data_IF_674519362418
#
_entry.id   IF_674519362418
#
_cell.length_a   1.000
_cell.length_b   1.000
_cell.length_c   1.000
_cell.angle_alpha   90.00
_cell.angle_beta   90.00
_cell.angle_gamma   90.00
#
_symmetry.space_group_name_H-M   'P 1'
#
loop_
_entity.id
_entity.type
_entity.pdbx_description
1 polymer ?
#
# COMPACT_ATOMS: atom_id res chain seq x y z
N UNK A 1 28.44 13.42 0.20
CA UNK A 1 28.58 12.90 -1.47
C UNK A 1 29.12 11.59 -1.63
N UNK A 2 28.65 10.80 -1.13
CA UNK A 2 29.00 9.45 -0.84
C UNK A 2 27.48 8.29 -1.47
N UNK A 3 28.24 7.54 -2.62
CA UNK A 3 27.32 6.61 -3.56
C UNK A 3 27.12 6.80 -4.54
N UNK A 4 26.96 6.96 -6.01
CA UNK A 4 26.00 7.55 -6.90
C UNK A 4 24.68 6.68 -6.37
N UNK A 5 23.75 7.60 -7.62
CA UNK A 5 21.98 6.93 -7.22
C UNK A 5 21.83 5.64 -7.28
N UNK A 6 22.43 4.79 -7.63
CA UNK A 6 22.33 3.35 -7.78
C UNK A 6 22.94 2.50 -6.00
N UNK A 7 23.45 3.39 -5.42
CA UNK A 7 23.98 3.21 -3.92
C UNK A 7 23.28 3.26 -3.11
N UNK A 8 22.35 5.19 -3.33
CA UNK A 8 20.96 5.15 -2.73
C UNK A 8 20.08 4.32 -2.34
N UNK A 9 19.32 4.28 -3.42
CA UNK A 9 18.48 3.46 -3.32
C UNK A 9 18.60 2.07 -2.50
N UNK A 10 19.88 1.32 -3.10
CA UNK A 10 19.93 0.45 -2.06
C UNK A 10 20.08 0.36 -0.52
N UNK A 11 20.72 1.45 -0.34
CA UNK A 11 20.39 1.87 1.21
C UNK A 11 19.39 2.31 1.56
N UNK A 12 18.14 3.03 0.79
CA UNK A 12 16.87 2.92 1.21
C UNK A 12 16.13 1.56 1.33
N UNK A 13 16.16 0.74 0.04
CA UNK A 13 15.46 -0.82 0.47
C UNK A 13 16.39 -1.16 1.63
N UNK A 14 17.25 -1.50 1.68
CA UNK A 14 17.89 -1.84 3.25
C UNK A 14 17.49 -1.44 4.11
N UNK A 15 17.56 -0.19 4.33
CA UNK A 15 16.83 0.27 5.39
C UNK A 15 15.08 0.16 5.61
N UNK A 16 14.50 -0.05 4.52
CA UNK A 16 13.15 -0.29 4.72
C UNK A 16 13.09 -1.69 4.93
N UNK A 17 13.93 -2.82 5.02
CA UNK A 17 14.56 -4.44 5.19
C UNK A 17 14.39 -4.58 6.59
N UNK A 18 15.22 -3.40 7.10
CA UNK A 18 15.85 -3.75 8.62
C UNK A 18 14.35 -3.46 9.43
N UNK A 19 13.91 -2.01 8.94
CA UNK A 19 12.71 -1.45 10.06
C UNK A 19 11.11 -2.29 9.85
N UNK A 20 11.52 -3.85 9.03
CA UNK A 20 10.48 -4.45 9.08
C UNK A 20 10.39 -5.40 10.46
N UNK A 21 11.41 -5.00 10.86
CA UNK A 21 11.75 -5.66 12.18
C UNK A 21 11.59 -5.02 13.36
N UNK A 22 10.53 -5.37 14.25
CA UNK A 22 10.02 -3.97 15.10
C UNK A 22 11.20 -3.91 16.22
N UNK A 23 12.10 -4.57 16.67
CA UNK A 23 12.96 -4.61 17.25
C UNK A 23 14.14 -3.67 16.99
N UNK A 24 14.57 -3.74 15.43
CA UNK A 24 15.59 -2.49 14.86
C UNK A 24 15.16 -1.36 14.95
N UNK A 25 13.86 -0.90 14.96
CA UNK A 25 13.11 0.49 14.69
C UNK A 25 13.88 1.54 15.96
N UNK A 26 14.52 2.45 15.69
CA UNK A 26 14.70 3.00 16.59
C UNK A 26 13.72 4.16 17.36
N UNK A 27 13.44 4.70 18.34
CA UNK A 27 12.43 5.22 18.49
C UNK A 27 12.87 6.89 19.39
N UNK A 28 14.02 7.23 19.13
CA UNK A 28 14.79 8.48 19.55
C UNK A 28 13.78 9.22 18.11
N UNK A 29 13.75 10.90 18.80
CA UNK A 29 12.98 11.76 18.57
C UNK A 29 13.92 12.34 16.99
N UNK A 30 15.16 11.62 17.17
CA UNK A 30 16.45 12.84 15.98
C UNK A 30 16.17 11.49 14.85
N UNK A 31 16.39 10.39 15.13
CA UNK A 31 15.78 9.32 13.85
C UNK A 31 14.50 9.95 13.14
N UNK A 32 13.79 9.90 13.92
CA UNK A 32 12.11 10.38 13.20
C UNK A 32 12.42 11.62 12.06
N UNK A 33 13.31 12.47 12.70
CA UNK A 33 13.30 14.06 11.99
C UNK A 33 14.48 13.49 10.88
N UNK A 34 15.31 12.92 10.90
CA UNK A 34 16.26 12.70 9.69
C UNK A 34 15.86 11.92 8.71
N UNK A 35 14.33 11.27 9.42
CA UNK A 35 13.97 9.91 7.96
C UNK A 35 13.10 10.88 7.22
N UNK A 36 12.16 11.81 8.26
CA UNK A 36 11.19 12.85 7.05
C UNK A 36 12.32 13.78 6.82
N UNK A 37 13.34 14.55 6.79
CA UNK A 37 14.09 15.85 6.47
C UNK A 37 14.99 14.63 5.13
N UNK A 38 15.38 13.60 4.88
CA UNK A 38 15.69 12.74 4.24
C UNK A 38 15.01 12.49 3.11
N UNK A 39 13.38 12.11 3.47
CA UNK A 39 12.65 11.68 2.47
C UNK A 39 11.93 13.52 2.18
N UNK A 40 11.82 14.07 2.20
CA UNK A 40 11.33 15.72 1.92
C UNK A 40 12.75 15.99 1.06
N UNK A 41 13.68 15.65 1.34
CA UNK A 41 15.17 16.17 0.15
C UNK A 41 14.91 15.40 -0.66
N UNK A 42 14.67 14.12 -0.72
CA UNK A 42 14.74 12.98 -1.80
C UNK A 42 13.73 13.54 -3.05
N UNK A 43 12.73 14.28 -3.02
CA UNK A 43 12.26 15.03 -4.33
C UNK A 43 12.98 15.26 -5.04
N UNK A 44 14.53 15.97 -4.80
CA UNK A 44 15.38 16.27 -5.50
C UNK A 44 16.13 15.17 -6.08
N UNK A 45 15.74 13.89 -5.86
CA UNK A 45 16.05 12.42 -6.61
C UNK A 45 15.81 12.52 -8.13
N UNK A 46 17.00 11.72 -8.88
CA UNK A 46 16.63 10.90 -9.88
C UNK A 46 15.79 10.00 -10.06
N UNK A 47 15.88 9.20 -9.03
CA UNK A 47 15.31 7.97 -9.21
C UNK A 47 13.87 7.66 -7.90
N UNK A 48 12.95 7.58 -8.39
CA UNK A 48 12.12 7.70 -7.58
C UNK A 48 12.02 6.54 -6.48
N UNK A 49 12.49 5.71 -6.90
CA UNK A 49 12.75 3.99 -5.86
C UNK A 49 13.30 4.80 -4.56
N UNK A 50 14.28 5.52 -4.03
CA UNK A 50 14.56 6.07 -2.89
C UNK A 50 13.74 6.38 -2.84
N UNK A 51 12.72 7.53 -3.02
CA UNK A 51 11.44 8.00 -2.11
C UNK A 51 10.70 7.03 -1.66
N UNK A 52 10.30 6.27 -2.76
CA UNK A 52 9.24 5.12 -2.57
C UNK A 52 9.75 3.89 -1.08
N UNK A 53 11.02 3.69 -1.56
CA UNK A 53 11.61 2.91 0.04
C UNK A 53 11.79 3.81 1.31
N UNK A 54 12.07 4.95 1.00
CA UNK A 54 11.90 5.79 2.55
C UNK A 54 10.58 6.00 3.15
N UNK A 55 9.26 6.34 2.01
CA UNK A 55 8.33 5.74 2.45
C UNK A 55 7.90 4.76 2.96
N UNK A 56 8.18 3.36 2.35
CA UNK A 56 7.78 2.00 3.30
C UNK A 56 8.45 1.80 4.28
N UNK A 57 9.79 2.41 4.33
CA UNK A 57 10.66 2.29 5.58
C UNK A 57 10.05 3.31 7.22
N UNK A 58 9.45 4.52 6.46
CA UNK A 58 8.52 5.31 7.19
C UNK A 58 7.00 4.11 8.02
N UNK A 59 6.41 3.73 6.56
CA UNK A 59 5.41 2.26 7.27
C UNK A 59 5.79 1.42 8.00
N UNK A 60 6.46 0.87 7.60
CA UNK A 60 6.87 -0.19 8.41
C UNK A 60 7.34 -0.08 10.15
N UNK A 61 7.73 1.00 10.36
CA UNK A 61 8.06 1.74 11.44
C UNK A 61 7.09 1.72 12.63
N UNK A 62 5.63 1.81 11.94
CA UNK A 62 3.89 1.78 12.43
C UNK A 62 3.81 3.10 13.40
N UNK A 63 4.94 4.15 13.14
CA UNK A 63 5.07 5.27 14.45
C UNK A 63 4.37 6.36 13.57
N UNK A 64 3.13 6.66 14.24
CA UNK A 64 2.40 8.17 13.92
C UNK A 64 3.19 9.35 13.15
N UNK A 65 3.98 9.87 13.90
CA UNK A 65 4.64 10.31 13.28
C UNK A 65 5.00 10.86 12.34
N UNK A 66 5.29 10.37 11.24
CA UNK A 66 5.22 10.09 9.86
C UNK A 66 3.78 10.40 8.60
N UNK A 67 2.36 10.48 9.49
CA UNK A 67 1.59 10.32 9.07
C UNK A 67 1.29 11.52 8.10
N UNK A 68 1.72 12.94 8.63
CA UNK A 68 1.12 14.12 8.25
C UNK A 68 2.49 14.44 6.61
N UNK A 69 3.08 13.76 6.63
CA UNK A 69 4.47 13.35 5.76
C UNK A 69 4.23 12.29 4.74
N UNK A 70 3.50 11.36 4.70
CA UNK A 70 2.94 10.26 3.93
C UNK A 70 1.42 10.97 3.24
N UNK A 71 0.78 12.11 4.21
CA UNK A 71 -0.31 12.23 3.54
C UNK A 71 -0.14 13.58 2.59
N UNK A 72 1.02 14.06 3.07
CA UNK A 72 1.69 15.23 2.06
C UNK A 72 1.99 14.54 0.94
N UNK A 73 2.71 13.55 0.76
CA UNK A 73 2.97 12.72 -0.47
C UNK A 73 2.16 12.34 -1.24
N UNK A 74 1.32 11.84 -0.82
CA UNK A 74 -0.30 11.30 -1.65
C UNK A 74 -0.13 12.50 -2.80
N UNK A 75 0.20 13.61 -3.10
CA UNK A 75 -0.02 14.76 -3.85
C UNK A 75 1.61 14.38 -4.86
N UNK A 76 2.16 13.27 -4.71
CA UNK A 76 3.11 13.28 -5.42
C UNK A 76 2.77 13.25 -6.78
N UNK A 77 4.00 13.79 -8.16
CA UNK A 77 3.58 13.57 -9.35
C UNK A 77 4.16 12.03 -10.11
N UNK A 78 4.60 11.26 -9.27
CA UNK A 78 5.17 9.72 -9.30
C UNK A 78 4.50 8.97 -8.44
N UNK A 79 3.23 8.53 -9.40
CA UNK A 79 2.29 7.78 -8.62
C UNK A 79 3.08 5.98 -8.34
N UNK A 80 4.10 5.68 -8.34
CA UNK A 80 4.60 4.65 -7.58
C UNK A 80 5.05 5.39 -6.01
N UNK A 81 5.58 6.34 -5.85
CA UNK A 81 5.41 6.91 -4.24
C UNK A 81 4.09 6.91 -4.49
N UNK A 82 3.25 7.65 -5.02
CA UNK A 82 2.21 7.85 -4.28
C UNK A 82 1.11 6.40 -3.96
N UNK A 83 1.63 5.21 -4.30
CA UNK A 83 0.74 4.25 -3.76
C UNK A 83 1.89 3.42 -3.07
N UNK A 84 3.01 3.74 -2.45
CA UNK A 84 4.24 3.15 -1.19
C UNK A 84 3.66 3.85 -0.18
N UNK A 85 3.17 5.41 -0.57
CA UNK A 85 2.69 6.16 1.04
C UNK A 85 1.76 5.47 1.00
N UNK A 86 0.38 5.23 0.25
CA UNK A 86 -0.84 4.95 0.56
C UNK A 86 -0.57 3.37 1.33
N UNK A 87 0.53 2.59 1.02
CA UNK A 87 0.83 0.94 1.44
C UNK A 87 1.01 1.57 2.90
N UNK A 88 1.91 2.40 3.27
CA UNK A 88 2.43 2.88 4.84
C UNK A 88 1.46 3.15 6.06
N UNK A 89 0.57 4.02 4.85
CA UNK A 89 -0.37 4.23 5.40
C UNK A 89 -1.41 3.55 6.24
N UNK A 90 -1.63 2.59 5.59
CA UNK A 90 -1.98 1.26 5.91
C UNK A 90 -1.89 0.64 6.50
N UNK A 91 -0.37 0.53 6.79
CA UNK A 91 0.40 -0.45 7.79
C UNK A 91 0.74 0.58 9.54
N UNK A 92 0.51 1.80 9.66
CA UNK A 92 0.48 2.74 10.16
C UNK A 92 -0.75 2.82 10.82
N UNK A 93 -1.93 2.75 10.33
CA UNK A 93 -3.34 2.63 10.29
C UNK A 93 -3.94 3.69 11.87
N UNK A 94 -3.86 5.23 11.10
CA UNK A 94 -4.04 6.02 11.73
C UNK A 94 -5.59 6.54 11.29
N UNK A 95 -6.57 7.11 12.26
CA UNK A 95 -7.83 7.78 11.60
C UNK A 95 -7.60 9.00 10.78
N UNK A 96 -6.29 9.67 10.96
CA UNK A 96 -6.11 10.89 9.20
C UNK A 96 -5.77 9.69 8.31
N UNK A 97 -4.84 8.72 8.19
CA UNK A 97 -4.30 7.99 6.78
C UNK A 97 -5.72 6.84 6.48
N UNK A 98 -6.71 6.82 7.21
CA UNK A 98 -7.79 6.16 6.80
C UNK A 98 -8.76 7.34 6.28
N UNK A 99 -9.05 8.50 6.39
CA UNK A 99 -9.73 9.43 5.54
C UNK A 99 -8.04 9.94 4.70
N UNK A 100 -7.48 9.75 4.68
CA UNK A 100 -6.69 10.05 3.26
C UNK A 100 -7.06 9.31 2.38
N UNK A 101 -6.38 7.40 2.69
CA UNK A 101 -6.94 6.50 2.05
C UNK A 101 -8.17 6.66 0.85
N UNK A 102 -9.49 7.11 1.62
CA UNK A 102 -10.80 6.86 1.08
C UNK A 102 -10.30 7.86 0.03
N UNK A 103 -10.13 8.91 0.04
CA UNK A 103 -10.21 10.16 -1.41
C UNK A 103 -8.74 9.39 -2.17
N UNK A 104 -8.36 7.93 -2.25
CA UNK A 104 -7.01 7.44 -2.84
C UNK A 104 -7.85 6.40 -3.77
N UNK A 105 -9.10 5.99 -3.36
CA UNK A 105 -9.73 4.77 -4.06
C UNK A 105 -9.89 5.03 -5.54
N UNK A 106 -10.55 6.19 -5.84
CA UNK A 106 -11.54 6.66 -7.37
C UNK A 106 -10.07 7.09 -7.76
N UNK A 107 -8.61 6.81 -7.14
CA UNK A 107 -7.60 7.72 -8.05
C UNK A 107 -7.23 6.99 -10.03
N UNK A 108 -7.04 7.89 -10.59
CA UNK A 108 -7.15 7.59 -11.91
C UNK A 108 -6.27 6.35 -12.38
N UNK A 109 -4.51 6.69 -11.40
CA UNK A 109 -3.41 5.25 -12.04
C UNK A 109 -4.16 4.07 -10.41
N UNK A 110 -4.52 2.77 -11.48
CA UNK A 110 -4.80 1.60 -11.14
C UNK A 110 -3.78 1.10 -9.93
N UNK A 111 -2.60 1.23 -9.65
CA UNK A 111 -1.32 0.82 -8.86
C UNK A 111 -2.07 1.68 -7.52
N UNK A 112 -2.43 2.73 -7.48
CA UNK A 112 -2.74 3.89 -6.44
C UNK A 112 -3.94 3.09 -5.61
N UNK A 113 -4.89 3.09 -6.79
CA UNK A 113 -6.37 2.72 -6.37
C UNK A 113 -6.65 0.85 -5.43
N UNK A 114 -5.58 0.21 -6.14
CA UNK A 114 -5.22 -0.97 -5.89
C UNK A 114 -4.87 -1.08 -4.50
N UNK A 115 -3.58 0.12 -4.17
CA UNK A 115 -3.37 0.08 -2.58
C UNK A 115 -3.56 0.91 -1.65
N UNK A 116 -4.61 1.71 -2.12
CA UNK A 116 -5.62 2.31 -1.12
C UNK A 116 -6.94 1.12 -0.71
N UNK A 117 -7.01 0.56 -1.73
CA UNK A 117 -8.06 -0.48 -1.28
C UNK A 117 -7.21 -1.85 -0.10
N UNK A 118 -6.63 -2.57 -0.66
CA UNK A 118 -5.46 -3.31 0.09
C UNK A 118 -5.19 -2.72 1.24
N UNK A 119 -4.92 -1.05 1.69
CA UNK A 119 -4.49 -0.33 2.73
C UNK A 119 -5.73 -0.49 3.92
N UNK A 120 -7.10 -0.14 3.14
CA UNK A 120 -8.75 0.24 3.86
C UNK A 120 -8.93 -0.80 4.04
N UNK A 121 -8.28 -1.95 3.46
CA UNK A 121 -8.89 -3.51 4.32
C UNK A 121 -8.32 -3.80 5.67
N UNK A 122 -6.74 -3.08 5.81
CA UNK A 122 -6.07 -3.14 6.96
C UNK A 122 -7.04 -3.05 8.31
N UNK A 123 -7.59 -1.59 8.15
CA UNK A 123 -8.37 -1.18 9.10
C UNK A 123 -9.31 -2.16 9.37
N UNK A 124 -10.14 -2.92 8.84
CA UNK A 124 -11.12 -3.75 8.93
C UNK A 124 -12.29 -2.80 9.87
N UNK A 125 -12.53 -1.79 9.16
CA UNK A 125 -13.68 -0.46 9.33
C UNK A 125 -14.68 -0.72 8.79
N UNK A 126 -16.31 -0.58 9.39
CA UNK A 126 -17.42 -0.71 8.31
C UNK A 126 -17.41 0.27 7.60
N UNK A 127 -16.97 1.54 7.90
CA UNK A 127 -16.97 2.83 7.23
C UNK A 127 -16.20 2.76 6.21
N UNK A 128 -15.60 1.94 5.41
CA UNK A 128 -14.95 1.55 4.20
C UNK A 128 -16.42 0.85 3.76
N UNK A 129 -17.32 0.21 4.10
CA UNK A 129 -17.85 -0.79 2.96
C UNK A 129 -18.62 -0.17 1.58
N UNK A 130 -18.84 0.96 2.06
CA UNK A 130 -19.36 1.45 0.04
C UNK A 130 -18.39 1.64 -0.31
N UNK A 131 -17.22 2.11 0.00
CA UNK A 131 -16.08 2.01 -1.31
C UNK A 131 -15.37 0.28 -1.72
N UNK A 132 -15.46 -0.37 -0.23
CA UNK A 132 -15.49 -1.55 -0.84
C UNK A 132 -16.41 -2.43 -1.59
N UNK A 133 -17.75 -2.27 -2.08
CA UNK A 133 -18.85 -2.74 -2.67
C UNK A 133 -18.76 -1.58 -3.79
N UNK A 134 -18.05 -1.04 -4.51
CA UNK A 134 -17.96 -0.10 -5.38
C UNK A 134 -16.63 -0.50 -6.32
N UNK A 135 -15.73 -0.95 -4.95
CA UNK A 135 -14.02 -1.23 -6.08
C UNK A 135 -14.50 -3.11 -6.48
N UNK A 136 -16.13 -3.59 -6.48
CA UNK A 136 -16.06 -4.88 -7.13
C UNK A 136 -16.41 -4.80 -8.56
N UNK A 137 -16.58 -3.31 -8.56
CA UNK A 137 -17.03 -2.83 -10.08
C UNK A 137 -15.95 -2.10 -10.78
N UNK A 138 -14.63 -2.31 -10.04
CA UNK A 138 -13.34 -1.72 -10.68
C UNK A 138 -12.98 -2.36 -12.09
N UNK A 139 -12.47 -1.45 -13.26
CA UNK A 139 -11.78 -2.12 -14.25
C UNK A 139 -11.11 -2.83 -14.22
N UNK A 140 -9.61 -2.96 -13.20
CA UNK A 140 -8.81 -3.76 -13.12
C UNK A 140 -9.55 -4.96 -11.67
N UNK A 141 -9.49 -6.12 -12.79
CA UNK A 141 -9.29 -7.24 -11.60
C UNK A 141 -8.89 -7.77 -10.66
N UNK A 142 -7.51 -7.20 -10.63
CA UNK A 142 -7.21 -7.29 -8.97
C UNK A 142 -8.13 -6.59 -7.91
N UNK A 143 -8.05 -5.30 -8.58
CA UNK A 143 -8.68 -4.23 -7.09
C UNK A 143 -10.32 -4.94 -7.07
N UNK A 144 -11.24 -5.26 -7.96
CA UNK A 144 -12.10 -6.19 -8.15
C UNK A 144 -12.08 -7.36 -6.72
N UNK A 145 -11.15 -8.41 -6.73
CA UNK A 145 -10.61 -9.33 -5.93
C UNK A 145 -9.85 -8.43 -4.57
N UNK A 146 -9.40 -8.01 -4.18
CA UNK A 146 -8.86 -7.21 -3.27
C UNK A 146 -10.21 -6.61 -2.58
N UNK A 147 -10.83 -5.88 -3.30
CA UNK A 147 -12.58 -5.06 -2.69
C UNK A 147 -13.07 -6.31 -1.99
N UNK A 148 -13.38 -7.31 -2.57
CA UNK A 148 -14.04 -8.77 -2.48
C UNK A 148 -13.59 -9.55 -0.80
N UNK A 149 -12.13 -9.45 -1.10
CA UNK A 149 -11.41 -9.97 0.22
C UNK A 149 -11.62 -8.47 1.69
N UNK A 150 -11.17 -7.42 1.56
CA UNK A 150 -11.65 -6.56 1.93
C UNK A 150 -13.00 -6.43 2.88
N UNK A 151 -14.62 -6.58 1.69
CA UNK A 151 -15.10 -6.90 2.54
C UNK A 151 -15.65 -7.82 3.12
N UNK A 152 -14.80 -9.17 2.96
CA UNK A 152 -14.92 -10.28 3.96
C UNK A 152 -14.59 -10.13 5.23
N UNK A 153 -13.09 -9.61 5.63
CA UNK A 153 -12.68 -8.68 6.50
C UNK A 153 -13.59 -8.44 7.09
N UNK A 154 -14.61 -7.43 6.82
CA UNK A 154 -15.37 -7.16 7.73
C UNK A 154 -16.92 -7.35 8.02
N UNK A 155 -16.77 -8.48 7.74
CA UNK A 155 -18.15 -9.30 7.84
C UNK A 155 -18.74 -9.60 6.77
N UNK A 156 -18.88 -8.75 5.55
CA UNK A 156 -19.59 -8.50 4.22
C UNK A 156 -19.54 -9.31 3.30
N UNK A 157 -20.94 -10.24 2.93
CA UNK A 157 -20.73 -11.37 1.89
C UNK A 157 -20.87 -10.90 0.55
N UNK A 158 -20.96 -9.37 0.33
CA UNK A 158 -21.16 -8.74 -1.50
C UNK A 158 -20.54 -9.18 -2.03
N UNK A 159 -18.80 -9.56 -1.87
CA UNK A 159 -18.05 -10.21 -2.64
C UNK A 159 -17.90 -11.48 -2.70
N UNK A 160 -18.63 -12.09 -1.68
CA UNK A 160 -18.47 -14.04 -2.07
C UNK A 160 -18.46 -14.30 -3.26
N UNK A 161 -19.44 -14.11 -4.21
CA UNK A 161 -18.94 -14.55 -5.73
C UNK A 161 -17.67 -14.61 -6.15
N UNK A 162 -17.04 -13.49 -5.90
CA UNK A 162 -15.88 -12.99 -6.53
C UNK A 162 -14.95 -13.92 -5.82
N UNK A 163 -14.91 -14.60 -4.63
CA UNK A 163 -14.05 -15.34 -3.57
C UNK A 163 -14.64 -16.61 -4.09
N UNK A 164 -15.64 -16.86 -4.79
CA UNK A 164 -15.68 -17.93 -4.90
C UNK A 164 -14.77 -18.52 -6.31
N UNK A 165 -15.40 -17.55 -7.11
CA UNK A 165 -14.53 -17.79 -8.52
C UNK A 165 -12.89 -17.95 -8.39
N UNK A 166 -12.17 -16.41 -7.35
CA UNK A 166 -10.77 -17.09 -7.23
C UNK A 166 -10.97 -18.81 -6.79
N UNK A 167 -11.10 -19.20 -6.28
CA UNK A 167 -11.25 -21.22 -5.90
C UNK A 167 -11.41 -21.80 -7.13
N UNK A 168 -11.26 -21.27 -8.56
CA UNK A 168 -11.36 -22.05 -9.81
C UNK A 168 -10.44 -21.13 -10.51
N UNK A 169 -9.34 -22.46 -10.74
CA UNK A 169 -8.19 -22.33 -11.62
C UNK A 169 -8.47 -21.49 -12.81
N UNK A 170 -9.55 -22.21 -13.21
CA UNK A 170 -9.88 -21.95 -15.05
C UNK A 170 -10.19 -20.14 -15.19
N UNK A 171 -10.84 -19.94 -13.85
CA UNK A 171 -11.31 -18.43 -13.89
C UNK A 171 -10.11 -17.70 -13.86
N UNK A 172 -9.05 -17.88 -13.23
CA UNK A 172 -7.59 -17.41 -12.72
C UNK A 172 -7.47 -17.30 -14.02
N UNK A 173 -6.99 -18.40 -14.32
CA UNK A 173 -6.34 -18.49 -16.31
C UNK A 173 -6.86 -17.73 -17.11
N UNK A 174 -8.07 -17.22 -17.03
CA UNK A 174 -8.85 -16.15 -17.64
C UNK A 174 -8.16 -15.12 -17.89
N UNK A 175 -7.44 -14.65 -16.81
CA UNK A 175 -6.28 -13.59 -16.87
C UNK A 175 -4.89 -13.23 -17.25
N UNK A 176 -4.56 -13.89 -18.30
CA UNK A 176 -3.11 -14.23 -18.98
C UNK A 176 -2.50 -12.40 -18.24
N UNK A 177 -2.64 -11.59 -18.35
CA UNK A 177 -2.38 -10.33 -18.00
C UNK A 177 -2.11 -10.16 -16.78
N UNK A 178 -2.52 -11.04 -16.00
CA UNK A 178 -2.04 -11.21 -14.24
C UNK A 178 -1.03 -12.31 -13.87
N UNK A 179 -0.01 -11.98 -13.12
CA UNK A 179 1.32 -12.72 -13.40
C UNK A 179 0.95 -13.54 -12.16
N UNK A 180 1.08 -15.15 -12.81
CA UNK A 180 0.93 -16.65 -12.04
C UNK A 180 0.70 -16.46 -10.42
N UNK A 181 1.88 -15.63 -9.79
CA UNK A 181 2.65 -15.97 -8.57
C UNK A 181 1.02 -14.82 -7.89
N UNK A 182 0.53 -13.55 -8.73
CA UNK A 182 -0.43 -12.92 -8.27
C UNK A 182 -1.78 -13.61 -8.15
N UNK A 183 -1.91 -14.54 -9.18
CA UNK A 183 -2.73 -15.60 -8.95
C UNK A 183 -3.08 -16.44 -7.84
N UNK A 184 -1.92 -16.99 -7.98
CA UNK A 184 -1.22 -17.96 -6.80
C UNK A 184 -2.20 -16.99 -5.02
N UNK A 185 -1.74 -15.94 -5.16
CA UNK A 185 -1.97 -14.93 -3.96
C UNK A 185 -3.02 -15.09 -3.73
N UNK A 186 -4.01 -14.72 -4.61
CA UNK A 186 -5.47 -14.34 -4.60
C UNK A 186 -6.34 -15.55 -4.35
N UNK A 187 -5.68 -16.75 -5.01
CA UNK A 187 -6.69 -18.15 -4.84
C UNK A 187 -6.17 -18.06 -2.56
N UNK A 188 -4.78 -18.20 -2.33
CA UNK A 188 -4.66 -18.26 -1.21
C UNK A 188 -5.60 -17.50 0.00
N UNK A 189 -5.54 -16.51 -0.30
CA UNK A 189 -6.68 -15.19 0.27
C UNK A 189 -7.68 -15.30 0.26
N UNK A 190 -8.45 -16.06 -0.64
CA UNK A 190 -9.79 -16.33 -1.03
C UNK A 190 -9.81 -17.55 0.23
N UNK A 191 -9.32 -18.55 0.19
CA UNK A 191 -9.48 -19.54 1.50
C UNK A 191 -9.46 -19.23 2.86
N UNK A 192 -8.74 -18.23 3.32
CA UNK A 192 -8.89 -17.68 4.56
C UNK A 192 -10.03 -17.22 5.21
#
# INVERSE_FOLDING_TARGET
KIGGTTKRWQGAFELSKILSNPKMVPKDERFVQEMISTFEYSVHERNPLIRSYLALAMGRTGDERYISTLINALQDKDYSIVASCAHSLGLIRSSDGFVALQNMTDHEDAQVRLQSIISLGNYRKIEAEDIFVSALADQEVNIRWDAAVALAKIKNNRGSMILLDLLDRNYLDSFPNIDPLEQDQAMLVAIQ
#
